data_IF_915499284657
#
_entry.id   IF_915499284657
#
_cell.length_a   1.000
_cell.length_b   1.000
_cell.length_c   1.000
_cell.angle_alpha   90.00
_cell.angle_beta   90.00
_cell.angle_gamma   90.00
#
_symmetry.space_group_name_H-M   'P 1'
#
loop_
_entity.id
_entity.type
_entity.pdbx_description
1 polymer ?
#
# COMPACT_ATOMS: atom_id res chain seq x y z
N UNK A 1 -0.37 -0.67 -22.59
CA UNK A 1 0.51 0.43 -22.32
C UNK A 1 1.37 0.67 -20.86
N UNK A 2 2.19 1.55 -20.30
CA UNK A 2 2.66 1.44 -19.11
C UNK A 2 3.30 2.67 -18.77
N UNK A 3 4.01 2.73 -17.66
CA UNK A 3 4.46 3.66 -16.81
C UNK A 3 4.89 3.60 -15.88
N UNK A 4 6.07 4.90 -16.06
CA UNK A 4 7.45 5.26 -14.49
C UNK A 4 7.06 6.77 -14.38
N UNK A 5 7.17 6.69 -12.99
CA UNK A 5 6.87 8.40 -12.48
C UNK A 5 8.19 8.31 -11.42
N UNK A 6 8.42 9.46 -12.09
CA UNK A 6 9.98 10.02 -11.05
C UNK A 6 9.28 11.41 -10.27
N UNK A 7 10.06 11.40 -8.62
CA UNK A 7 9.68 12.48 -8.25
C UNK A 7 11.28 13.19 -7.51
N UNK A 8 11.88 13.74 -8.40
CA UNK A 8 13.18 14.86 -7.73
C UNK A 8 13.99 13.49 -8.55
N UNK A 9 13.64 12.86 -9.45
CA UNK A 9 14.35 11.87 -10.14
C UNK A 9 14.74 10.39 -9.27
N UNK A 10 14.01 10.19 -8.35
CA UNK A 10 13.66 8.95 -7.63
C UNK A 10 12.15 8.45 -8.37
N UNK A 11 12.39 7.11 -8.79
CA UNK A 11 11.43 6.34 -9.25
C UNK A 11 10.59 5.87 -8.16
N UNK A 12 8.96 6.34 -8.33
CA UNK A 12 7.69 6.34 -7.17
C UNK A 12 6.69 5.55 -7.63
N UNK A 13 6.69 5.43 -8.95
CA UNK A 13 5.64 4.18 -9.45
C UNK A 13 6.72 3.59 -10.43
N UNK A 14 5.95 2.33 -10.68
CA UNK A 14 6.54 1.42 -11.99
C UNK A 14 5.29 0.73 -12.12
N UNK A 15 4.40 0.55 -13.69
CA UNK A 15 3.51 -0.36 -14.03
C UNK A 15 4.15 -0.66 -15.22
N UNK A 16 3.28 -1.88 -15.76
CA UNK A 16 3.60 -2.35 -16.51
C UNK A 16 4.87 -2.06 -17.57
N UNK A 17 6.19 -1.57 -17.09
CA UNK A 17 7.22 -1.61 -18.05
C UNK A 17 8.20 -3.06 -17.48
N UNK A 18 8.91 -3.30 -17.98
CA UNK A 18 10.34 -4.29 -17.75
C UNK A 18 11.68 -3.45 -17.82
N UNK A 19 11.51 -2.54 -18.59
CA UNK A 19 12.46 -1.35 -18.84
C UNK A 19 12.31 0.30 -18.82
N UNK A 20 13.36 1.09 -19.45
CA UNK A 20 13.17 2.52 -19.82
C UNK A 20 13.69 2.91 -20.49
N UNK A 21 14.40 2.60 -21.60
CA UNK A 21 14.46 2.65 -22.62
C UNK A 21 13.90 2.91 -24.13
N UNK A 22 13.63 4.57 -24.50
CA UNK A 22 12.93 4.92 -25.36
C UNK A 22 12.59 4.07 -26.16
N UNK A 23 13.05 2.93 -27.16
CA UNK A 23 12.12 1.88 -27.84
C UNK A 23 11.36 0.70 -26.99
N UNK A 24 11.53 0.81 -25.51
CA UNK A 24 10.85 -0.44 -25.05
C UNK A 24 9.39 -0.13 -25.38
N UNK A 25 8.38 -1.34 -25.23
CA UNK A 25 7.32 -1.07 -24.80
C UNK A 25 7.08 -1.50 -23.86
N UNK A 26 5.61 -1.19 -23.77
CA UNK A 26 4.93 -1.72 -22.24
C UNK A 26 4.76 -3.70 -22.02
N UNK A 27 4.77 -3.80 -21.18
CA UNK A 27 4.50 -5.62 -21.21
C UNK A 27 3.06 -6.61 -21.45
N UNK A 28 2.24 -5.54 -21.41
CA UNK A 28 1.16 -5.51 -21.95
C UNK A 28 0.15 -4.81 -22.23
N UNK A 29 -0.57 -4.97 -22.99
CA UNK A 29 -1.84 -4.55 -23.54
C UNK A 29 -3.01 -4.12 -22.00
N UNK A 30 -3.25 -2.63 -22.58
CA UNK A 30 -4.40 -2.41 -21.68
C UNK A 30 -5.60 -2.29 -22.22
N UNK A 31 -6.25 -3.55 -21.91
CA UNK A 31 -7.67 -3.98 -22.51
C UNK A 31 -8.89 -3.34 -21.92
N UNK A 32 -8.53 -3.11 -20.87
CA UNK A 32 -9.82 -1.87 -20.52
C UNK A 32 -9.27 -0.44 -20.20
N UNK A 33 -9.93 0.12 -21.70
CA UNK A 33 -10.07 1.11 -22.39
C UNK A 33 -10.37 2.54 -21.62
N UNK A 34 -11.05 1.95 -20.24
CA UNK A 34 -11.57 2.64 -19.16
C UNK A 34 -10.57 4.33 -18.70
N UNK A 35 -10.75 5.02 -18.70
CA UNK A 35 -9.82 5.94 -17.73
C UNK A 35 -10.08 5.82 -16.32
N UNK A 36 -9.41 4.77 -15.81
CA UNK A 36 -9.35 4.58 -14.82
C UNK A 36 -8.10 5.57 -13.84
N UNK A 37 -8.15 6.28 -12.69
CA UNK A 37 -7.05 6.55 -12.15
C UNK A 37 -6.66 5.40 -10.99
N UNK A 38 -4.95 5.75 -11.35
CA UNK A 38 -4.28 4.72 -10.71
C UNK A 38 -3.12 5.36 -9.73
N UNK A 39 -3.95 5.41 -8.28
CA UNK A 39 -3.47 6.11 -6.95
C UNK A 39 -2.16 5.16 -6.21
N UNK A 40 -1.13 5.92 -5.88
CA UNK A 40 0.31 5.53 -5.34
C UNK A 40 0.05 6.57 -3.88
N UNK A 41 0.54 6.11 -2.72
CA UNK A 41 1.24 7.44 -2.07
C UNK A 41 1.94 7.21 -1.56
N UNK A 42 2.44 8.83 -1.63
CA UNK A 42 4.06 9.40 -1.89
C UNK A 42 4.26 9.67 -0.45
N UNK A 43 5.69 9.10 0.12
CA UNK A 43 5.97 9.45 1.25
C UNK A 43 6.40 11.04 1.33
N UNK A 44 5.97 11.62 2.10
CA UNK A 44 6.07 13.22 2.44
C UNK A 44 7.66 13.80 2.19
N UNK A 45 8.06 12.47 2.71
CA UNK A 45 9.79 13.18 2.72
C UNK A 45 10.59 13.06 1.55
N UNK A 46 9.52 12.70 0.46
CA UNK A 46 10.32 12.64 -1.20
C UNK A 46 10.16 13.77 -1.90
N UNK A 47 9.36 14.33 -1.05
CA UNK A 47 9.14 16.22 -1.45
C UNK A 47 10.37 17.20 -0.60
N UNK A 48 11.26 18.12 -1.29
CA UNK A 48 11.95 18.55 -0.76
C UNK A 48 11.14 20.40 -0.87
N UNK A 49 11.41 21.16 0.13
CA UNK A 49 10.86 22.42 0.54
C UNK A 49 11.59 23.35 -0.43
N UNK A 50 10.70 24.09 -1.24
CA UNK A 50 10.46 24.85 -2.56
C UNK A 50 10.27 23.76 -3.45
N UNK A 51 11.24 23.84 -4.60
CA UNK A 51 10.45 23.50 -5.92
C UNK A 51 10.56 21.53 -5.71
N UNK A 52 9.77 20.94 -6.56
CA UNK A 52 10.00 19.48 -7.18
C UNK A 52 9.64 19.46 -8.18
N UNK A 53 10.35 18.40 -8.68
CA UNK A 53 10.09 17.95 -10.16
C UNK A 53 9.27 16.56 -10.39
N UNK A 54 7.89 16.29 -11.32
CA UNK A 54 7.98 15.23 -11.19
C UNK A 54 7.97 15.11 -12.92
N UNK A 55 8.22 13.90 -13.09
CA UNK A 55 8.57 12.95 -14.30
C UNK A 55 7.74 11.82 -14.92
N UNK A 56 7.17 11.82 -15.96
CA UNK A 56 6.56 10.53 -16.56
C UNK A 56 7.31 10.11 -17.57
N UNK A 57 7.31 8.73 -17.71
CA UNK A 57 7.74 8.35 -18.87
C UNK A 57 6.24 6.77 -19.13
N UNK A 58 6.54 6.77 -20.49
CA UNK A 58 4.67 6.35 -20.73
C UNK A 58 5.26 5.71 -22.11
N UNK A 59 4.39 4.98 -21.97
CA UNK A 59 5.06 3.69 -23.53
C UNK A 59 3.54 3.01 -23.70
N UNK A 60 3.97 2.70 -24.71
CA UNK A 60 2.41 2.25 -25.75
C UNK A 60 3.11 0.35 -25.40
N UNK A 61 2.18 -0.46 -25.71
CA UNK A 61 2.24 -1.96 -25.26
C UNK A 61 2.02 -2.37 -27.31
N UNK A 62 1.24 -1.73 -27.74
CA UNK A 62 1.25 -2.12 -29.26
C UNK A 62 1.31 -0.78 -30.07
N UNK A 63 2.51 -0.24 -30.91
CA UNK A 63 2.66 0.76 -32.18
C UNK A 63 1.28 0.94 -33.02
N UNK A 64 0.58 -0.17 -33.40
CA UNK A 64 -0.43 -0.24 -34.68
C UNK A 64 -1.31 0.08 -33.38
N UNK A 65 -1.45 -0.10 -31.84
CA UNK A 65 -2.82 0.31 -31.30
C UNK A 65 -3.76 1.43 -31.33
N UNK A 66 -4.68 1.20 -30.21
CA UNK A 66 -5.25 2.97 -30.39
C UNK A 66 -4.34 3.74 -29.34
N UNK A 67 -4.95 5.12 -29.74
CA UNK A 67 -4.20 6.46 -29.39
C UNK A 67 -3.55 6.28 -27.07
N UNK A 68 -2.10 6.38 -27.11
CA UNK A 68 -2.07 6.82 -25.28
C UNK A 68 -2.69 8.18 -25.11
N UNK A 69 -3.66 7.78 -23.89
CA UNK A 69 -3.90 8.90 -23.23
C UNK A 69 -3.45 9.06 -21.67
N UNK A 70 -2.47 10.28 -21.02
CA UNK A 70 -2.20 10.42 -19.92
C UNK A 70 -2.35 11.66 -19.21
N UNK A 71 -2.95 10.78 -18.01
CA UNK A 71 -3.17 12.66 -16.94
C UNK A 71 -2.48 11.97 -15.47
N UNK A 72 -1.96 13.00 -15.16
CA UNK A 72 -1.23 13.08 -13.68
C UNK A 72 -1.71 13.94 -12.94
N UNK A 73 -2.22 13.89 -11.66
CA UNK A 73 -2.77 14.51 -10.74
C UNK A 73 -1.30 14.20 -9.42
N UNK A 74 -0.82 15.30 -8.52
CA UNK A 74 -0.21 14.74 -7.35
C UNK A 74 -1.39 15.33 -6.62
N UNK A 75 -2.07 15.50 -5.48
CA UNK A 75 -2.95 15.88 -4.39
C UNK A 75 -2.17 15.84 -3.35
N UNK A 76 -2.17 16.79 -2.60
CA UNK A 76 -2.66 16.46 -0.99
C UNK A 76 -3.64 15.78 -0.71
N UNK A 77 -3.39 14.01 -0.82
CA UNK A 77 -4.62 13.10 -0.04
C UNK A 77 -3.30 13.12 1.49
N UNK A 78 -5.09 12.87 2.36
CA UNK A 78 -5.20 11.87 3.96
C UNK A 78 -5.25 10.33 2.94
N UNK A 79 -4.04 10.06 3.02
CA UNK A 79 -3.91 8.79 2.93
C UNK A 79 -3.99 8.05 3.69
N UNK A 80 -5.09 7.47 4.51
CA UNK A 80 -5.09 6.62 6.06
C UNK A 80 -4.36 5.92 5.91
N UNK A 81 -3.38 5.88 6.52
CA UNK A 81 -2.03 4.89 6.90
C UNK A 81 -2.92 3.87 7.15
N UNK A 82 -2.51 2.20 5.81
CA UNK A 82 -2.62 1.29 5.89
C UNK A 82 -2.29 0.86 7.80
N UNK A 83 -3.34 -0.32 7.95
CA UNK A 83 -3.63 -0.56 9.53
C UNK A 83 -2.51 -1.20 9.63
N UNK A 84 -1.88 -0.61 11.47
CA UNK A 84 -0.50 -1.04 11.74
C UNK A 84 -0.46 -1.50 13.29
N UNK A 85 -0.03 -2.24 13.29
CA UNK A 85 0.45 -2.30 14.99
C UNK A 85 0.88 -0.94 15.60
N UNK A 86 0.69 -0.81 16.43
CA UNK A 86 1.73 0.57 17.62
C UNK A 86 1.97 0.46 19.03
N UNK A 87 1.80 -0.72 19.71
CA UNK A 87 1.92 -1.56 20.76
C UNK A 87 1.05 -2.93 20.92
N UNK A 88 2.52 -3.12 22.13
CA UNK A 88 2.27 -4.77 22.15
C UNK A 88 2.31 -4.76 23.69
N UNK A 89 1.87 -5.76 24.54
CA UNK A 89 1.81 -5.88 26.25
C UNK A 89 1.21 -6.71 26.41
N UNK A 90 1.79 -7.95 27.69
CA UNK A 90 1.54 -8.74 27.87
C UNK A 90 1.12 -8.50 29.50
N UNK A 91 -0.34 -8.71 29.72
CA UNK A 91 -0.39 -8.66 31.38
C UNK A 91 -1.42 -9.81 31.49
N UNK A 92 -0.50 -10.61 32.87
CA UNK A 92 -0.95 -11.83 33.08
C UNK A 92 -1.82 -12.42 31.91
N UNK A 93 -0.87 -12.71 31.16
CA UNK A 93 -1.21 -13.82 30.30
C UNK A 93 -2.04 -13.13 29.26
N UNK A 94 -2.72 -12.20 29.49
CA UNK A 94 -3.81 -11.61 28.36
C UNK A 94 -2.64 -10.28 27.40
N UNK A 95 -2.35 -10.76 25.99
CA UNK A 95 -1.62 -9.90 25.22
C UNK A 95 -2.92 -9.01 24.81
N UNK A 96 -2.25 -7.90 24.44
CA UNK A 96 -2.83 -6.39 24.10
C UNK A 96 -1.95 -5.75 22.96
N UNK A 97 -2.76 -5.87 21.71
CA UNK A 97 -2.20 -5.02 20.34
C UNK A 97 -2.95 -3.98 19.90
N UNK A 98 -2.29 -2.64 20.30
CA UNK A 98 -2.79 -2.02 19.43
C UNK A 98 -2.92 -1.63 18.10
N UNK A 99 -3.79 -1.22 17.63
CA UNK A 99 -3.80 -0.87 15.68
C UNK A 99 -4.23 0.57 15.82
N UNK A 100 -3.44 1.15 14.86
CA UNK A 100 -4.24 2.35 13.73
C UNK A 100 -4.25 1.94 12.49
N UNK A 101 -5.22 2.80 11.67
CA UNK A 101 -5.71 3.02 10.52
C UNK A 101 -6.53 3.74 10.55
N UNK A 102 -7.75 3.88 8.92
CA UNK A 102 -8.18 4.60 8.50
C UNK A 102 -9.51 4.12 9.05
N UNK A 103 -10.11 5.76 10.15
CA UNK A 103 -11.33 4.95 11.06
C UNK A 103 -12.81 4.75 9.78
N UNK A 104 -13.72 3.59 10.61
CA UNK A 104 -14.08 2.32 10.34
C UNK A 104 -13.87 1.39 9.65
N UNK A 105 -12.53 1.39 9.46
CA UNK A 105 -11.53 -0.11 8.67
C UNK A 105 -12.16 -1.18 9.57
N UNK A 106 -12.54 -1.91 8.98
CA UNK A 106 -12.42 -3.72 9.34
C UNK A 106 -11.18 -4.23 9.87
N UNK A 107 -10.62 -4.44 10.74
CA UNK A 107 -9.32 -5.47 10.39
C UNK A 107 -9.22 -6.52 10.58
N UNK A 108 -8.70 -7.51 10.12
CA UNK A 108 -8.67 -8.87 10.47
C UNK A 108 -6.99 -8.88 11.19
N UNK A 109 -7.32 -9.71 12.60
CA UNK A 109 -5.74 -10.02 13.11
C UNK A 109 -5.70 -11.58 13.16
N UNK A 110 -4.62 -12.41 12.84
CA UNK A 110 -4.52 -13.47 12.41
C UNK A 110 -3.05 -13.63 13.88
N UNK A 111 -3.57 -14.39 14.18
CA UNK A 111 -2.20 -14.94 15.48
C UNK A 111 -1.57 -16.39 14.88
N UNK A 112 -0.20 -16.45 15.39
CA UNK A 112 0.34 -17.84 15.02
C UNK A 112 1.51 -18.55 16.63
N UNK A 113 1.55 -19.22 17.21
CA UNK A 113 2.16 -19.96 17.78
C UNK A 113 3.63 -20.03 18.01
N UNK A 114 4.24 -20.35 16.56
CA UNK A 114 5.31 -20.70 15.24
C UNK A 114 5.67 -20.08 14.85
N UNK A 115 4.78 -19.03 14.38
CA UNK A 115 5.27 -18.54 13.31
C UNK A 115 5.17 -18.55 11.79
N UNK A 116 4.50 -20.02 11.88
CA UNK A 116 4.80 -20.88 10.57
C UNK A 116 2.76 -21.38 10.50
N UNK A 117 2.25 -21.54 11.28
CA UNK A 117 0.82 -22.18 10.81
C UNK A 117 -0.16 -20.81 11.42
N UNK A 118 -0.69 -19.90 10.68
CA UNK A 118 -1.56 -18.69 11.26
C UNK A 118 -3.42 -18.93 10.80
N UNK A 119 -3.85 -18.27 12.02
CA UNK A 119 -5.40 -18.74 11.81
C UNK A 119 -5.69 -17.09 12.00
N UNK A 120 -7.20 -16.63 11.58
CA UNK A 120 -7.70 -15.53 12.39
C UNK A 120 -8.21 -15.90 13.96
N UNK A 121 -7.81 -14.68 14.92
CA UNK A 121 -8.64 -14.75 16.33
C UNK A 121 -9.51 -13.70 16.01
N UNK A 122 -9.91 -12.64 15.78
CA UNK A 122 -10.64 -11.82 15.48
C UNK A 122 -10.90 -10.59 14.05
N UNK A 123 -11.93 -9.92 14.49
CA UNK A 123 -12.02 -8.76 13.88
C UNK A 123 -11.90 -7.38 14.61
N UNK A 124 -11.47 -6.59 14.33
CA UNK A 124 -11.56 -5.29 15.06
C UNK A 124 -12.15 -3.81 14.28
N UNK A 125 -12.80 -3.18 14.52
CA UNK A 125 -13.25 -2.29 13.95
C UNK A 125 -12.53 -0.39 14.22
N UNK A 126 -11.58 -0.11 14.07
CA UNK A 126 -10.69 1.11 13.84
C UNK A 126 -12.19 2.32 14.93
N UNK A 127 -12.23 2.49 16.04
CA UNK A 127 -12.96 4.06 15.77
C UNK A 127 -12.03 4.91 16.12
N UNK A 128 -12.70 6.02 15.49
CA UNK A 128 -11.64 7.09 15.49
C UNK A 128 -9.70 7.02 15.02
N UNK A 129 -10.06 5.55 13.90
CA UNK A 129 -8.89 5.43 13.76
C UNK A 129 -7.95 4.28 14.44
N UNK A 130 -8.46 3.96 15.55
CA UNK A 130 -7.79 2.97 16.31
C UNK A 130 -8.29 2.42 17.11
N UNK A 131 -7.91 0.73 17.00
CA UNK A 131 -8.29 -0.52 18.40
C UNK A 131 -7.33 -0.96 19.42
N UNK A 132 -8.01 -1.69 19.79
CA UNK A 132 -7.06 -2.64 20.83
C UNK A 132 -7.75 -4.00 20.37
N UNK A 133 -6.83 -4.70 20.18
CA UNK A 133 -6.83 -6.25 20.24
C UNK A 133 -6.47 -7.05 21.58
N UNK A 134 -7.17 -7.72 22.16
CA UNK A 134 -6.73 -8.36 23.31
C UNK A 134 -7.02 -10.19 22.92
N UNK A 135 -5.99 -11.22 23.30
CA UNK A 135 -5.98 -12.65 23.45
C UNK A 135 -5.92 -13.07 24.40
N UNK A 136 -6.28 -13.88 24.90
CA UNK A 136 -5.81 -14.89 26.24
C UNK A 136 -5.42 -16.22 25.91
N UNK A 137 -4.11 -16.36 25.36
CA UNK A 137 -3.16 -17.29 24.76
C UNK A 137 -2.46 -18.11 25.54
N UNK A 138 -2.77 -19.10 25.81
CA UNK A 138 -2.42 -20.28 26.92
C UNK A 138 -0.26 -20.48 26.93
N UNK A 139 0.04 -20.14 25.29
CA UNK A 139 1.12 -19.62 25.38
C UNK A 139 1.87 -18.91 25.48
N UNK A 140 2.96 -18.76 26.08
CA UNK A 140 3.98 -17.29 26.46
C UNK A 140 4.11 -16.74 25.29
N UNK A 141 4.62 -17.42 24.10
CA UNK A 141 4.93 -17.08 22.70
C UNK A 141 3.98 -16.74 22.11
N UNK A 142 3.58 -15.75 21.25
CA UNK A 142 2.34 -15.43 20.69
C UNK A 142 2.72 -14.55 19.95
N UNK A 143 2.91 -14.80 18.28
CA UNK A 143 2.99 -13.51 17.18
C UNK A 143 1.38 -13.08 16.68
N UNK A 144 1.37 -12.24 15.97
CA UNK A 144 0.66 -11.24 15.35
C UNK A 144 0.59 -11.15 14.01
N UNK A 145 -0.38 -11.22 13.20
CA UNK A 145 0.18 -10.28 11.51
C UNK A 145 -1.35 -9.13 11.74
N UNK A 146 -1.31 -8.33 10.56
CA UNK A 146 -2.69 -7.98 9.91
C UNK A 146 -2.27 -8.59 8.18
N UNK A 147 -2.92 -9.65 7.68
CA UNK A 147 -3.02 -10.19 6.77
C UNK A 147 -3.21 -8.76 5.15
N UNK A 148 -2.58 -8.65 4.25
CA UNK A 148 -2.74 -8.00 3.64
C UNK A 148 -3.90 -8.24 2.42
#
# INVERSE_FOLDING_TARGET
DGIAVYLNGREILRHNLAGAAYETYATESNTNATLCWFSVPVEPSALRNGTNYIAAEVHRADPEGPSLIFDLQLIEAKVDAPPRFTSFKNTNGVFAVSVRGPNGLLVRIEDSDNFSDWQTNGFLVLTNGAATFTDRATNPARFYRIPQ
#
